data_IF_660115150034
#
_entry.id   IF_660115150034
#
_cell.length_a   1.000
_cell.length_b   1.000
_cell.length_c   1.000
_cell.angle_alpha   90.00
_cell.angle_beta   90.00
_cell.angle_gamma   90.00
#
_symmetry.space_group_name_H-M   'P 1'
#
loop_
_entity.id
_entity.type
_entity.pdbx_description
1 polymer ?
#
# COMPACT_ATOMS: atom_id res chain seq x y z
N UNK A 1 30.14 12.60 -5.32
CA UNK A 1 29.04 11.47 -5.06
C UNK A 1 28.52 11.90 -3.90
N UNK A 2 26.80 12.20 -4.10
CA UNK A 2 26.00 11.75 -3.11
C UNK A 2 25.78 10.86 -2.69
N UNK A 3 26.21 10.02 -1.86
CA UNK A 3 26.02 8.58 -1.02
C UNK A 3 24.83 8.60 0.04
N UNK A 4 23.61 9.54 -0.03
CA UNK A 4 22.67 9.22 1.04
C UNK A 4 21.77 8.77 0.30
N UNK A 5 21.18 7.52 1.04
CA UNK A 5 19.97 6.84 0.63
C UNK A 5 18.57 7.92 0.58
N UNK A 6 17.91 7.38 -0.79
CA UNK A 6 16.88 8.15 -1.50
C UNK A 6 15.90 7.40 -0.93
N UNK A 7 15.64 6.63 -0.23
CA UNK A 7 14.33 5.61 0.43
C UNK A 7 14.77 5.21 1.97
N UNK A 8 14.20 5.04 2.95
CA UNK A 8 13.89 4.61 3.57
C UNK A 8 12.28 3.27 4.14
N UNK A 9 12.87 2.16 4.16
CA UNK A 9 11.55 1.70 4.46
C UNK A 9 11.20 1.04 5.87
N UNK A 10 10.71 1.60 7.05
CA UNK A 10 10.45 1.68 8.24
C UNK A 10 9.40 0.22 8.44
N UNK A 11 9.78 -0.63 8.75
CA UNK A 11 9.15 -1.99 9.52
C UNK A 11 8.36 -1.56 11.08
N UNK A 12 7.14 -1.06 10.97
CA UNK A 12 6.86 -0.20 12.72
C UNK A 12 6.69 -1.55 13.45
N UNK A 13 6.23 -2.51 12.80
CA UNK A 13 6.02 -4.24 13.59
C UNK A 13 5.29 -5.03 12.82
N UNK A 14 5.39 -6.35 13.55
CA UNK A 14 5.34 -7.27 12.69
C UNK A 14 3.72 -7.65 12.81
N UNK A 15 3.05 -7.48 13.67
CA UNK A 15 1.64 -7.20 14.42
C UNK A 15 0.92 -7.03 13.41
N UNK A 16 -0.25 -7.50 12.74
CA UNK A 16 -1.53 -7.55 12.06
C UNK A 16 -2.85 -7.85 12.65
N UNK A 17 -3.30 -6.56 12.25
CA UNK A 17 -5.09 -7.01 12.73
C UNK A 17 -5.89 -7.65 11.59
N UNK A 18 -5.14 -8.45 10.74
CA UNK A 18 -5.53 -9.55 9.56
C UNK A 18 -4.68 -10.57 9.21
N UNK A 19 -5.30 -11.65 8.97
CA UNK A 19 -4.57 -12.69 9.16
C UNK A 19 -4.64 -13.58 7.28
N UNK A 20 -4.31 -12.61 5.99
CA UNK A 20 -4.50 -12.43 5.14
C UNK A 20 -3.55 -13.96 4.07
N UNK A 21 -4.44 -14.92 3.68
CA UNK A 21 -3.61 -16.36 3.32
C UNK A 21 -2.66 -16.19 2.98
N UNK A 22 -1.88 -14.96 2.27
CA UNK A 22 -1.03 -15.37 1.01
C UNK A 22 0.20 -14.23 1.68
N UNK A 23 -0.22 -13.92 2.73
CA UNK A 23 1.05 -12.81 3.84
C UNK A 23 2.27 -13.54 3.85
N UNK A 24 3.44 -12.82 2.92
CA UNK A 24 4.81 -13.09 2.54
C UNK A 24 5.38 -12.74 3.94
N UNK A 25 5.07 -12.12 4.62
CA UNK A 25 5.68 -11.63 6.37
C UNK A 25 5.08 -12.85 7.01
N UNK A 26 4.22 -13.32 7.06
CA UNK A 26 3.76 -14.36 8.25
C UNK A 26 3.03 -13.14 9.62
N UNK A 27 2.39 -12.50 9.14
CA UNK A 27 2.49 -10.61 10.11
C UNK A 27 1.11 -11.67 10.47
N UNK A 28 0.26 -11.60 11.94
CA UNK A 28 -0.61 -11.90 12.66
C UNK A 28 -0.64 -10.68 13.99
N UNK A 29 -1.55 -11.17 14.68
CA UNK A 29 -1.98 -10.48 16.13
C UNK A 29 -0.37 -10.59 17.54
N UNK A 30 0.00 -11.52 16.84
CA UNK A 30 1.88 -11.72 17.91
C UNK A 30 2.80 -11.07 16.59
N UNK A 31 3.42 -10.28 17.80
CA UNK A 31 4.92 -9.97 16.82
C UNK A 31 5.61 -9.13 17.96
N UNK A 32 6.60 -8.64 16.93
CA UNK A 32 7.89 -7.20 17.68
C UNK A 32 7.59 -5.74 17.27
N UNK A 33 7.13 -5.00 17.66
CA UNK A 33 7.35 -3.44 17.70
C UNK A 33 8.70 -2.86 17.22
N UNK A 34 8.86 -2.04 16.42
CA UNK A 34 10.05 -1.29 16.44
C UNK A 34 9.85 0.17 17.61
N UNK A 35 10.70 -0.22 18.37
CA UNK A 35 10.63 1.21 19.22
C UNK A 35 11.13 2.64 18.64
N UNK A 36 10.61 3.74 19.32
CA UNK A 36 10.29 5.14 18.78
C UNK A 36 12.15 5.62 18.41
N UNK A 37 12.56 4.93 19.54
CA UNK A 37 13.97 5.31 19.43
C UNK A 37 14.79 4.53 18.18
N UNK A 38 14.85 3.42 18.47
CA UNK A 38 15.67 2.52 17.09
C UNK A 38 14.76 3.20 15.93
N UNK A 39 13.60 3.23 15.19
CA UNK A 39 13.09 4.39 14.24
C UNK A 39 13.86 5.94 14.40
N UNK A 40 14.15 6.74 15.50
CA UNK A 40 14.85 7.62 15.36
C UNK A 40 16.29 7.28 14.62
N UNK A 41 16.82 6.75 15.05
CA UNK A 41 18.36 6.56 15.16
C UNK A 41 18.34 6.00 13.24
N UNK A 42 17.80 4.95 13.05
CA UNK A 42 17.54 4.47 11.74
C UNK A 42 17.40 5.76 10.83
N UNK A 43 16.40 6.86 11.24
CA UNK A 43 16.49 7.67 10.52
C UNK A 43 17.63 8.54 10.23
N UNK A 44 18.43 8.93 11.56
CA UNK A 44 19.19 9.64 11.89
C UNK A 44 20.43 9.50 10.92
N UNK A 45 20.69 8.23 10.92
CA UNK A 45 21.51 7.80 9.74
C UNK A 45 21.28 7.58 8.40
N UNK A 46 20.16 7.49 8.20
CA UNK A 46 19.90 7.53 6.70
C UNK A 46 19.65 8.84 5.87
N UNK A 47 19.51 9.74 7.07
CA UNK A 47 18.81 11.19 6.43
C UNK A 47 19.82 12.64 7.49
N UNK A 48 20.84 13.04 6.68
CA UNK A 48 21.53 13.78 7.18
C UNK A 48 20.64 15.10 7.55
N UNK A 49 20.53 16.15 8.45
CA UNK A 49 20.27 17.16 9.11
C UNK A 49 20.22 17.87 7.23
N UNK A 50 19.29 18.82 7.36
CA UNK A 50 19.37 19.81 5.72
C UNK A 50 18.45 18.69 4.68
N UNK A 51 18.59 17.41 4.64
CA UNK A 51 18.13 16.88 3.74
C UNK A 51 17.30 16.07 3.25
N UNK A 52 16.91 15.66 2.24
CA UNK A 52 15.29 14.88 2.22
C UNK A 52 15.14 13.62 2.10
N UNK A 53 14.55 12.50 2.48
CA UNK A 53 14.51 11.28 2.47
C UNK A 53 12.92 10.93 2.17
N UNK A 54 12.52 10.06 1.08
CA UNK A 54 11.78 9.61 1.70
C UNK A 54 11.30 8.32 2.37
N UNK A 55 10.76 8.26 3.19
CA UNK A 55 10.13 7.25 4.46
C UNK A 55 9.06 6.57 4.01
N UNK A 56 8.89 5.43 3.80
CA UNK A 56 7.77 4.35 3.84
C UNK A 56 7.42 3.95 4.78
N UNK A 57 6.46 3.67 5.71
CA UNK A 57 5.99 3.23 6.81
C UNK A 57 5.32 2.11 6.34
N UNK A 58 6.06 0.62 6.81
CA UNK A 58 4.70 -0.93 6.78
C UNK A 58 5.09 -1.43 7.58
N UNK A 59 4.67 -2.45 7.50
CA UNK A 59 4.69 -3.57 8.57
C UNK A 59 3.82 -4.88 8.60
N UNK A 60 3.65 -5.47 9.58
CA UNK A 60 2.19 -6.66 9.83
C UNK A 60 0.60 -5.38 8.79
N UNK A 61 0.63 -4.43 10.06
CA UNK A 61 -0.22 -3.48 10.05
C UNK A 61 0.54 -1.83 10.78
N UNK A 62 1.11 -1.07 10.14
CA UNK A 62 1.70 -0.21 10.60
C UNK A 62 0.68 0.73 11.30
N UNK A 63 -0.85 0.91 11.36
CA UNK A 63 -1.72 1.98 12.19
C UNK A 63 -1.49 1.41 13.48
N UNK A 64 -1.05 0.31 14.01
CA UNK A 64 -0.71 -0.46 14.92
C UNK A 64 0.35 0.69 15.79
N UNK A 65 0.74 0.84 15.12
CA UNK A 65 2.30 1.62 15.21
C UNK A 65 2.44 3.03 14.60
N UNK A 66 0.63 3.37 15.06
CA UNK A 66 0.84 5.24 14.48
C UNK A 66 1.80 6.55 15.02
N UNK A 67 1.94 6.00 16.65
CA UNK A 67 2.55 6.42 18.06
C UNK A 67 4.13 6.78 17.41
N UNK A 68 4.68 5.33 16.50
CA UNK A 68 6.34 5.60 16.54
C UNK A 68 6.41 6.01 15.58
N UNK A 69 5.63 5.97 14.02
CA UNK A 69 5.49 6.64 13.46
C UNK A 69 5.74 7.93 13.29
N UNK A 70 4.40 8.56 13.92
CA UNK A 70 4.25 10.10 14.26
C UNK A 70 5.85 10.80 15.24
N UNK A 71 5.87 10.23 16.15
CA UNK A 71 7.42 10.23 16.66
C UNK A 71 8.84 10.58 15.47
N UNK A 72 8.40 9.25 14.78
CA UNK A 72 9.81 9.45 13.77
C UNK A 72 9.57 11.44 12.84
N UNK A 73 8.55 11.15 12.59
CA UNK A 73 8.15 12.90 11.97
C UNK A 73 8.36 13.90 12.52
N UNK A 74 7.76 13.84 13.85
CA UNK A 74 8.23 15.22 14.51
C UNK A 74 9.70 14.80 14.86
N UNK A 75 10.78 13.99 15.00
CA UNK A 75 12.02 13.75 15.09
C UNK A 75 12.52 14.79 13.50
N UNK A 76 11.90 14.19 12.82
CA UNK A 76 12.95 14.82 11.38
C UNK A 76 12.55 15.99 11.43
N UNK A 77 11.21 16.69 12.06
CA UNK A 77 10.90 18.09 11.32
C UNK A 77 11.76 18.98 12.72
N UNK A 78 11.94 18.60 14.05
CA UNK A 78 12.69 18.86 15.16
C UNK A 78 14.29 19.24 14.41
N UNK A 79 14.28 18.53 13.91
CA UNK A 79 15.92 17.87 13.52
C UNK A 79 16.37 18.72 12.29
N UNK A 80 15.41 19.79 11.19
CA UNK A 80 15.50 20.06 10.38
C UNK A 80 15.56 19.17 8.98
N UNK A 81 15.04 17.70 9.06
CA UNK A 81 14.69 17.07 8.68
C UNK A 81 13.85 16.90 7.34
N UNK A 82 13.78 16.99 6.10
CA UNK A 82 12.71 16.85 5.10
C UNK A 82 12.14 15.58 4.39
N UNK A 83 10.74 14.90 5.09
CA UNK A 83 10.41 13.66 4.99
C UNK A 83 9.21 13.69 3.58
N UNK A 84 9.74 13.10 2.72
CA UNK A 84 8.39 12.81 1.66
C UNK A 84 8.08 11.09 2.34
N UNK A 85 6.70 11.49 2.78
CA UNK A 85 6.21 9.86 4.15
C UNK A 85 5.35 9.51 3.33
N UNK A 86 4.74 8.28 3.27
CA UNK A 86 4.26 7.20 2.36
C UNK A 86 3.92 6.15 4.18
N UNK A 87 2.38 5.56 3.93
CA UNK A 87 2.54 4.78 4.79
C UNK A 87 1.30 3.29 4.18
N UNK A 88 1.70 2.39 4.19
CA UNK A 88 1.39 1.34 3.25
C UNK A 88 0.25 0.48 4.34
N UNK A 89 -1.23 0.29 3.99
CA UNK A 89 -2.18 -0.06 5.14
C UNK A 89 -2.74 -1.27 4.70
N UNK A 90 -3.93 -1.67 5.26
CA UNK A 90 -4.20 -2.27 4.91
C UNK A 90 -6.12 -1.47 5.31
N UNK A 91 -6.03 -0.21 5.44
CA UNK A 91 -7.31 0.59 5.74
C UNK A 91 -8.22 0.16 6.47
N UNK A 92 -8.15 -0.89 7.51
CA UNK A 92 -9.38 -1.10 8.26
C UNK A 92 -9.61 -0.59 9.65
N UNK A 93 -8.35 0.04 10.16
CA UNK A 93 -7.99 1.07 11.48
C UNK A 93 -7.99 2.44 10.98
N UNK A 94 -8.57 2.71 9.56
CA UNK A 94 -8.55 4.01 9.43
C UNK A 94 -9.50 5.35 10.28
N UNK A 95 -9.48 6.60 11.06
CA UNK A 95 -10.43 6.66 11.76
C UNK A 95 -10.52 8.25 11.29
N UNK A 96 -11.44 8.93 11.47
CA UNK A 96 -11.62 10.38 11.34
C UNK A 96 -10.06 10.94 11.37
N UNK A 97 -10.20 10.56 12.79
CA UNK A 97 -8.85 11.15 13.75
C UNK A 97 -7.70 10.61 13.29
N UNK A 98 -7.93 9.69 13.40
CA UNK A 98 -6.16 9.26 12.21
C UNK A 98 -5.87 9.85 10.87
N UNK A 99 -6.63 10.37 9.74
CA UNK A 99 -7.03 10.81 8.99
C UNK A 99 -6.69 12.24 8.71
N UNK A 100 -7.02 12.77 9.75
CA UNK A 100 -6.34 14.56 10.31
C UNK A 100 -4.99 14.05 10.69
N UNK A 101 -4.79 13.40 11.19
CA UNK A 101 -3.59 13.31 11.93
C UNK A 101 -2.08 13.38 10.45
N UNK A 102 -2.62 12.18 9.77
CA UNK A 102 -1.65 11.82 8.27
C UNK A 102 -1.84 12.85 6.96
N UNK A 103 -2.88 13.68 7.04
CA UNK A 103 -3.25 14.88 6.67
C UNK A 103 -2.04 16.08 6.84
N UNK A 104 -2.18 16.43 8.55
CA UNK A 104 -1.51 17.53 8.98
C UNK A 104 -0.06 16.86 9.06
N UNK A 105 0.25 15.34 8.79
CA UNK A 105 1.95 15.25 8.77
C UNK A 105 2.23 15.02 6.97
N UNK A 106 1.50 15.30 6.52
CA UNK A 106 1.37 15.16 4.54
C UNK A 106 1.94 14.12 4.37
N UNK A 107 1.02 12.28 5.17
CA UNK A 107 1.43 11.69 4.66
C UNK A 107 0.37 10.71 3.80
N UNK A 108 1.24 10.12 2.50
CA UNK A 108 0.60 9.59 1.61
C UNK A 108 0.26 8.29 1.93
N UNK A 109 -0.65 7.94 1.24
CA UNK A 109 -1.83 6.84 1.80
C UNK A 109 -1.74 6.05 0.74
N UNK A 110 -1.09 4.62 1.32
CA UNK A 110 -1.60 3.18 0.54
C UNK A 110 -2.26 2.20 0.75
N UNK A 111 -3.45 2.36 0.20
CA UNK A 111 -4.17 0.92 1.14
C UNK A 111 -4.33 -0.41 0.16
N UNK A 112 -4.25 -1.31 1.17
CA UNK A 112 -4.44 -2.81 -0.15
C UNK A 112 -5.39 -3.31 0.24
N UNK A 113 -6.10 -3.43 -1.04
CA UNK A 113 -6.99 -4.31 -1.33
C UNK A 113 -7.14 -4.71 -2.73
N UNK A 114 -7.71 -5.92 -2.74
CA UNK A 114 -6.94 -7.21 -3.66
C UNK A 114 -8.52 -7.07 -5.45
N UNK A 115 -9.56 -6.88 -4.75
CA UNK A 115 -10.59 -6.70 -5.26
C UNK A 115 -11.69 -6.47 -4.24
N UNK A 116 -12.75 -6.38 -5.43
CA UNK A 116 -14.15 -6.17 -5.09
C UNK A 116 -14.84 -7.55 -4.05
N UNK A 117 -15.36 -6.82 -2.81
CA UNK A 117 -15.85 -7.98 -2.27
C UNK A 117 -15.40 -9.70 -2.22
N UNK A 118 -15.91 -10.78 -2.85
CA UNK A 118 -15.29 -11.98 -3.24
C UNK A 118 -13.77 -12.36 -3.27
N UNK A 119 -13.80 -11.43 -4.32
CA UNK A 119 -12.32 -11.06 -4.62
C UNK A 119 -10.90 -10.65 -4.02
N UNK A 120 -11.87 -10.12 -2.67
CA UNK A 120 -10.61 -9.31 -1.23
C UNK A 120 -10.35 -10.96 -0.41
N UNK A 121 -11.22 -12.57 -0.66
CA UNK A 121 -11.61 -13.00 0.25
C UNK A 121 -10.55 -13.43 0.77
N UNK A 122 -8.65 -13.58 -0.25
CA UNK A 122 -7.94 -13.62 0.84
C UNK A 122 -7.24 -12.93 1.96
N UNK A 123 -7.82 -11.40 2.36
CA UNK A 123 -7.78 -10.60 3.13
C UNK A 123 -8.65 -10.89 4.29
N UNK A 124 -8.58 -11.11 5.26
CA UNK A 124 -9.43 -11.89 6.61
C UNK A 124 -8.59 -11.44 7.95
N UNK A 125 -9.54 -11.41 8.79
CA UNK A 125 -9.10 -11.84 10.17
C UNK A 125 -8.58 -12.62 10.05
N UNK A 126 -8.18 -13.07 11.90
CA UNK A 126 -7.53 -13.93 12.61
C UNK A 126 -8.83 -15.06 12.27
N UNK A 127 -10.01 -14.45 12.55
CA UNK A 127 -11.17 -15.26 13.15
C UNK A 127 -11.96 -15.76 11.68
N UNK A 128 -11.34 -15.41 10.44
CA UNK A 128 -11.77 -15.63 9.48
C UNK A 128 -12.94 -14.78 8.39
N UNK A 129 -12.85 -13.43 9.01
CA UNK A 129 -14.19 -12.31 8.38
C UNK A 129 -13.63 -11.81 7.54
N UNK A 130 -14.37 -11.62 6.51
CA UNK A 130 -13.71 -10.52 5.10
C UNK A 130 -13.51 -9.63 5.62
N UNK A 131 -12.55 -9.15 4.81
CA UNK A 131 -12.36 -7.44 5.13
C UNK A 131 -12.52 -6.67 4.57
N UNK A 132 -13.31 -6.54 3.15
CA UNK A 132 -13.47 -5.73 2.04
C UNK A 132 -14.18 -4.51 2.42
N UNK A 133 -15.54 -4.54 3.31
CA UNK A 133 -16.37 -3.54 4.33
C UNK A 133 -15.23 -3.14 5.06
N UNK A 134 -14.72 -3.16 5.70
CA UNK A 134 -13.87 -2.32 6.70
C UNK A 134 -12.87 -1.52 5.50
N UNK A 135 -12.09 -2.48 4.76
CA UNK A 135 -11.36 -1.28 4.11
C UNK A 135 -11.78 -0.19 3.27
N UNK A 136 -13.03 -0.56 2.95
CA UNK A 136 -14.10 -0.19 1.66
C UNK A 136 -14.48 1.61 2.89
N UNK A 137 -14.64 1.47 4.35
CA UNK A 137 -15.45 2.24 4.78
C UNK A 137 -14.03 3.39 5.32
N UNK A 138 -12.89 2.44 5.58
CA UNK A 138 -11.62 3.23 5.48
C UNK A 138 -11.17 4.17 4.43
N UNK A 139 -11.54 3.97 3.21
CA UNK A 139 -11.48 4.66 1.79
C UNK A 139 -12.27 5.86 1.89
N UNK A 140 -13.47 5.81 1.92
CA UNK A 140 -14.32 6.58 2.80
C UNK A 140 -14.24 7.91 3.62
N UNK A 141 -13.19 6.94 5.02
CA UNK A 141 -13.47 7.93 5.93
C UNK A 141 -12.04 8.91 5.35
N UNK A 142 -10.64 8.18 4.55
CA UNK A 142 -9.93 9.22 3.71
C UNK A 142 -10.64 10.00 3.22
N UNK A 143 -11.38 9.58 1.88
CA UNK A 143 -12.23 10.59 1.08
C UNK A 143 -13.13 12.12 1.77
N UNK A 144 -13.58 11.60 3.10
CA UNK A 144 -14.27 12.55 3.55
C UNK A 144 -13.23 13.48 4.63
N UNK A 145 -12.03 13.13 4.70
CA UNK A 145 -11.13 13.96 4.96
C UNK A 145 -10.28 14.48 4.14
N UNK A 146 -10.58 14.84 2.75
CA UNK A 146 -10.08 15.00 1.91
C UNK A 146 -8.60 14.52 1.24
N UNK A 147 -8.25 13.15 1.95
CA UNK A 147 -7.23 12.71 1.23
C UNK A 147 -7.51 11.37 0.08
N UNK A 148 -6.07 11.52 -0.64
CA UNK A 148 -6.18 10.62 -1.67
C UNK A 148 -5.82 9.62 -1.23
N UNK A 149 -5.96 8.30 -1.77
CA UNK A 149 -5.06 7.11 -1.85
C UNK A 149 -4.98 6.37 -3.07
N UNK A 150 -3.31 5.02 -2.68
CA UNK A 150 -3.78 4.56 -4.14
C UNK A 150 -3.59 3.45 -3.59
N UNK A 151 -4.09 2.68 -4.67
CA UNK A 151 -4.62 1.27 -4.00
C UNK A 151 -3.72 0.40 -4.39
N UNK A 152 -3.11 -1.06 -3.78
CA UNK A 152 -2.09 -2.05 -4.10
C UNK A 152 -2.93 -3.26 -3.91
N UNK A 153 -2.75 -3.96 -4.60
CA UNK A 153 -3.57 -5.45 -5.15
C UNK A 153 -3.16 -6.67 -5.24
N UNK A 154 -3.15 -7.09 -4.46
CA UNK A 154 -2.13 -8.49 -5.11
C UNK A 154 -2.67 -9.41 -5.99
N UNK A 155 -2.29 -9.57 -6.69
CA UNK A 155 -3.11 -11.21 -7.93
C UNK A 155 -2.74 -12.32 -7.87
N UNK A 156 -3.84 -13.16 -7.02
CA UNK A 156 -4.03 -14.18 -7.12
C UNK A 156 -4.81 -15.18 -7.63
N UNK A 157 -5.05 -16.53 -7.75
CA UNK A 157 -6.08 -17.37 -8.01
C UNK A 157 -7.38 -16.63 -7.52
N UNK A 158 -7.26 -16.40 -6.58
CA UNK A 158 -8.66 -15.36 -5.94
C UNK A 158 -9.22 -14.52 -6.77
N UNK A 159 -8.43 -13.29 -6.82
CA UNK A 159 -8.50 -11.97 -7.47
C UNK A 159 -8.65 -11.65 -8.89
N UNK A 160 -7.55 -12.56 -9.43
CA UNK A 160 -7.43 -12.13 -10.75
C UNK A 160 -8.11 -12.37 -11.97
N UNK A 161 -9.21 -12.59 -11.40
CA UNK A 161 -10.74 -12.32 -12.60
C UNK A 161 -11.68 -11.26 -12.08
N UNK A 162 -11.14 -10.16 -10.87
CA UNK A 162 -11.94 -8.95 -10.16
C UNK A 162 -11.13 -8.22 -11.06
N UNK A 163 -10.04 -8.14 -11.41
CA UNK A 163 -8.79 -6.79 -11.71
C UNK A 163 -9.68 -5.54 -11.97
N UNK A 164 -10.18 -5.94 -13.62
CA UNK A 164 -11.01 -4.71 -13.76
C UNK A 164 -12.46 -4.14 -13.37
N UNK A 165 -12.77 -5.27 -12.09
CA UNK A 165 -13.71 -4.58 -11.34
C UNK A 165 -13.15 -3.66 -10.20
N UNK A 166 -11.52 -4.18 -9.66
CA UNK A 166 -11.36 -2.86 -8.96
C UNK A 166 -11.16 -1.67 -9.44
N UNK A 167 -10.96 -1.68 -10.41
CA UNK A 167 -10.93 -0.17 -11.47
C UNK A 167 -12.44 0.92 -11.38
N UNK A 168 -13.06 -0.23 -11.54
CA UNK A 168 -14.49 0.66 -11.21
C UNK A 168 -14.82 0.43 -9.71
N UNK A 169 -14.32 0.09 -8.19
CA UNK A 169 -14.51 0.68 -7.63
C UNK A 169 -13.46 1.75 -6.91
N UNK A 170 -12.30 1.92 -7.50
CA UNK A 170 -11.12 2.68 -7.66
C UNK A 170 -11.77 4.21 -7.82
N UNK A 171 -12.25 3.62 -9.36
CA UNK A 171 -13.12 4.93 -9.64
C UNK A 171 -14.68 5.60 -8.66
N UNK A 172 -15.22 4.45 -8.45
CA UNK A 172 -16.60 4.79 -7.61
C UNK A 172 -15.90 5.61 -6.27
N UNK A 173 -14.88 5.42 -5.50
CA UNK A 173 -14.19 5.93 -4.48
C UNK A 173 -14.34 7.42 -4.29
N UNK A 174 -13.80 8.28 -5.96
CA UNK A 174 -13.56 9.16 -6.15
C UNK A 174 -12.57 10.13 -5.43
N UNK A 175 -11.59 9.60 -4.14
CA UNK A 175 -10.46 9.66 -4.28
C UNK A 175 -9.20 8.78 -4.21
N UNK A 176 -9.43 7.65 -5.08
CA UNK A 176 -8.21 6.66 -5.56
C UNK A 176 -7.26 7.43 -6.42
N UNK A 177 -6.46 7.12 -6.43
CA UNK A 177 -5.33 8.23 -8.09
C UNK A 177 -4.96 6.78 -8.66
N UNK A 178 -4.11 6.05 -7.92
CA UNK A 178 -3.79 4.89 -8.88
C UNK A 178 -4.00 3.36 -8.12
N UNK A 179 -3.99 2.48 -9.00
CA UNK A 179 -3.72 0.84 -8.51
C UNK A 179 -2.80 0.48 -9.07
N UNK A 180 -1.69 -0.25 -8.07
CA UNK A 180 -0.47 -0.83 -8.16
C UNK A 180 -0.97 -2.46 -8.30
N UNK A 181 -0.16 -3.53 -8.63
CA UNK A 181 -0.53 -4.88 -8.66
C UNK A 181 1.24 -5.48 -7.98
N UNK A 182 0.81 -6.36 -7.24
CA UNK A 182 1.55 -6.96 -6.54
C UNK A 182 1.41 -8.65 -7.00
N UNK A 183 2.14 -9.18 -7.72
CA UNK A 183 2.39 -11.02 -7.69
C UNK A 183 1.96 -11.69 -6.61
N UNK A 184 1.19 -12.69 -5.76
CA UNK A 184 1.67 -13.13 -4.83
C UNK A 184 2.98 -14.40 -4.68
N UNK A 185 3.52 -14.16 -3.66
CA UNK A 185 4.69 -14.69 -3.54
C UNK A 185 4.29 -15.88 -2.56
N UNK A 186 5.19 -16.73 -3.00
CA UNK A 186 4.96 -18.35 -1.95
C UNK A 186 6.21 -18.00 -0.97
N UNK A 187 5.78 -17.07 -0.52
CA UNK A 187 6.45 -16.69 0.93
C UNK A 187 5.20 -17.16 1.74
N UNK A 188 5.77 -17.02 3.26
CA UNK A 188 5.17 -17.04 4.63
C UNK A 188 3.68 -17.75 4.65
N UNK A 189 2.97 -17.34 4.65
CA UNK A 189 1.33 -18.03 4.75
C UNK A 189 1.80 -18.65 3.24
N UNK A 190 1.77 -17.88 2.03
CA UNK A 190 1.53 -18.02 0.85
C UNK A 190 2.27 -18.99 0.40
N UNK A 191 3.15 -19.69 0.96
CA UNK A 191 4.29 -20.77 0.39
C UNK A 191 3.57 -22.43 1.22
N UNK A 192 3.21 -22.88 -0.71
CA UNK A 192 2.36 -24.11 -0.44
C UNK A 192 1.39 -23.71 -0.90
N UNK A 193 0.41 -22.79 -0.45
CA UNK A 193 -1.09 -22.29 -0.98
C UNK A 193 -1.70 -22.32 -1.90
N UNK A 194 -0.97 -22.97 -3.38
CA UNK A 194 -1.67 -23.07 -4.71
C UNK A 194 -2.12 -21.92 -5.07
N UNK A 195 -1.82 -20.51 -4.49
CA UNK A 195 -2.53 -18.96 -4.28
C UNK A 195 -1.96 -18.54 -6.02
N UNK A 196 -1.15 -18.61 -6.79
CA UNK A 196 -0.55 -18.38 -7.87
C UNK A 196 -1.86 -18.44 -8.99
N UNK A 197 -2.34 -17.46 -8.98
CA UNK A 197 -3.39 -18.13 -11.21
C UNK A 197 -2.33 -18.43 -11.59
N UNK A 198 -2.93 -19.63 -12.48
CA UNK A 198 -2.32 -19.90 -13.60
C UNK A 198 -1.61 -18.93 -14.76
N UNK A 199 -0.93 -19.34 -15.37
CA UNK A 199 -0.60 -18.03 -16.47
C UNK A 199 -1.12 -17.68 -17.81
N UNK A 200 -2.14 -18.75 -18.17
CA UNK A 200 -3.55 -17.86 -18.67
C UNK A 200 -4.34 -17.50 -18.16
N UNK A 201 -4.35 -17.91 -16.70
CA UNK A 201 -6.02 -17.10 -16.00
C UNK A 201 -5.20 -15.53 -15.71
N UNK A 202 -4.08 -15.56 -15.65
CA UNK A 202 -2.85 -14.07 -15.48
C UNK A 202 -3.22 -13.28 -16.36
N UNK A 203 -3.21 -13.93 -17.99
CA UNK A 203 -3.42 -13.10 -18.83
C UNK A 203 -4.61 -12.52 -19.59
N UNK A 204 -5.44 -13.78 -19.29
CA UNK A 204 -7.04 -13.13 -19.59
C UNK A 204 -7.15 -12.08 -18.10
N UNK A 205 -7.24 -11.96 -16.74
CA UNK A 205 -7.61 -11.31 -15.95
C UNK A 205 -6.79 -9.48 -16.35
N UNK A 206 -5.26 -10.05 -17.01
CA UNK A 206 -4.64 -8.60 -17.64
C UNK A 206 -5.18 -8.28 -18.57
N UNK A 207 -5.58 -8.66 -19.29
CA UNK A 207 -6.42 -8.42 -20.84
C UNK A 207 -7.62 -7.61 -20.45
N UNK A 208 -8.60 -8.21 -19.73
CA UNK A 208 -9.90 -7.37 -19.48
C UNK A 208 -9.51 -6.27 -18.47
N UNK A 209 -8.28 -6.20 -17.12
CA UNK A 209 -8.09 -5.09 -16.86
C UNK A 209 -7.83 -4.18 -17.79
N UNK A 210 -6.55 -4.43 -18.74
CA UNK A 210 -6.49 -3.27 -20.02
C UNK A 210 -7.73 -2.96 -20.45
N UNK A 211 -8.07 -3.54 -21.43
CA UNK A 211 -9.41 -3.15 -22.00
C UNK A 211 -10.21 -2.62 -21.07
N UNK A 212 -11.20 -2.48 -19.93
CA UNK A 212 -11.81 -1.73 -19.00
C UNK A 212 -10.95 -0.41 -18.79
N UNK A 213 -9.18 -0.16 -18.24
CA UNK A 213 -8.31 0.54 -18.39
C UNK A 213 -8.59 1.49 -19.64
N UNK A 214 -8.57 0.87 -20.72
CA UNK A 214 -8.53 1.64 -21.62
C UNK A 214 -9.97 2.21 -22.12
N UNK A 215 -11.02 1.68 -21.70
CA UNK A 215 -12.46 2.13 -22.04
C UNK A 215 -12.80 3.22 -21.31
N UNK A 216 -12.76 3.17 -19.93
CA UNK A 216 -12.24 4.41 -18.83
C UNK A 216 -11.27 5.74 -18.90
N UNK A 217 -10.80 5.61 -20.09
CA UNK A 217 -9.10 6.83 -19.96
C UNK A 217 -10.44 7.14 -21.79
N UNK A 218 -10.89 6.53 -22.71
CA UNK A 218 -12.06 6.93 -23.36
C UNK A 218 -13.01 7.60 -22.88
N UNK A 219 -13.80 7.77 -21.91
CA UNK A 219 -14.80 7.96 -21.18
C UNK A 219 -13.95 9.62 -20.37
N UNK A 220 -13.03 9.65 -20.48
CA UNK A 220 -12.51 10.82 -20.01
C UNK A 220 -11.74 10.97 -18.17
N UNK A 221 -12.53 9.15 -17.84
CA UNK A 221 -11.80 9.06 -16.57
C UNK A 221 -10.80 7.63 -15.99
N UNK A 222 -9.74 7.81 -16.27
CA UNK A 222 -8.64 7.14 -16.01
C UNK A 222 -8.87 7.30 -15.32
N UNK A 223 -8.01 5.90 -14.71
CA UNK A 223 -7.56 5.39 -13.43
C UNK A 223 -5.72 5.37 -13.68
N UNK A 224 -5.00 5.24 -13.08
CA UNK A 224 -3.48 5.53 -13.07
C UNK A 224 -3.32 3.62 -12.18
N UNK A 225 -2.54 3.11 -13.62
CA UNK A 225 -2.13 1.61 -13.19
C UNK A 225 -0.72 2.27 -13.43
N UNK A 226 -0.32 1.71 -11.96
CA UNK A 226 1.00 1.90 -11.67
C UNK A 226 2.64 1.35 -13.14
N UNK A 227 1.98 0.25 -12.90
CA UNK A 227 2.89 -0.77 -13.79
C UNK A 227 2.76 -0.53 -15.42
N UNK A 228 1.95 0.11 -16.00
CA UNK A 228 1.44 0.92 -17.24
C UNK A 228 2.85 2.29 -17.17
N UNK A 229 2.63 3.01 -16.28
CA UNK A 229 3.37 4.08 -15.98
C UNK A 229 5.16 3.78 -15.97
N UNK A 230 5.17 2.77 -15.59
CA UNK A 230 6.39 2.43 -15.35
C UNK A 230 6.72 1.93 -16.23
N UNK A 231 6.04 0.91 -17.38
CA UNK A 231 6.46 0.32 -19.20
C UNK A 231 6.92 1.25 -19.46
N UNK A 232 5.67 2.55 -19.40
CA UNK A 232 6.16 3.98 -20.47
C UNK A 232 7.10 4.38 -20.19
N UNK A 233 7.70 4.74 -19.11
CA UNK A 233 8.89 5.25 -18.45
C UNK A 233 9.83 4.73 -19.06
N UNK A 234 10.23 3.63 -18.47
CA UNK A 234 11.12 2.50 -19.40
C UNK A 234 10.90 2.34 -20.78
N UNK A 235 10.03 2.46 -21.75
CA UNK A 235 10.58 2.63 -23.14
C UNK A 235 10.42 3.96 -23.75
N UNK A 236 10.36 4.86 -22.80
CA UNK A 236 10.75 6.66 -23.03
C UNK A 236 12.01 6.50 -22.87
N UNK A 237 12.94 6.14 -22.34
CA UNK A 237 14.07 6.09 -22.03
C UNK A 237 14.38 6.66 -20.77
N UNK A 238 13.71 7.32 -19.95
CA UNK A 238 13.40 7.76 -18.78
C UNK A 238 14.04 7.01 -17.65
N UNK A 239 15.14 6.60 -17.14
CA UNK A 239 15.62 6.03 -15.38
C UNK A 239 14.83 6.78 -14.60
N UNK A 240 13.85 5.56 -14.62
CA UNK A 240 13.03 6.09 -13.37
C UNK A 240 13.64 5.15 -11.88
N UNK A 241 13.77 6.40 -11.23
CA UNK A 241 13.64 6.08 -9.73
C UNK A 241 12.51 4.28 -9.20
N UNK A 242 12.99 3.55 -8.73
CA UNK A 242 12.40 2.18 -8.40
C UNK A 242 12.31 2.45 -6.72
N UNK A 243 10.98 2.80 -6.89
CA UNK A 243 10.10 3.07 -5.80
C UNK A 243 9.09 1.93 -5.46
N UNK A 244 9.82 0.96 -4.79
CA UNK A 244 8.65 -0.36 -4.30
C UNK A 244 7.39 0.43 -3.29
#
# INVERSE_FOLDING_TARGET
MKGGLDTLVLRLTNRCNLACGYCYAGSGPAGEDLSPERAAEAVALACPPGEALRIQFTGGEPLLRWDTAAKVLDFGRASGRRFHAAIQTNGTLLTPALCRELRARRVAVGVSLDGVGPDNAARRTPEGEPSFQATARGLQTLAAAGMAANLTAVVSAGSVRGLDRLLDFALWCGNVHGVGLDLVRPQGRGAGAGLSPSPQALAEGLNRLLARHDQLARLGRPVRLKELERLRRLLGGEEGDEVC
#
